data_IF_361431120797
#
_entry.id   IF_361431120797
#
_cell.length_a   1.000
_cell.length_b   1.000
_cell.length_c   1.000
_cell.angle_alpha   90.00
_cell.angle_beta   90.00
_cell.angle_gamma   90.00
#
_symmetry.space_group_name_H-M   'P 1'
#
loop_
_entity.id
_entity.type
_entity.pdbx_description
1 polymer ?
#
# COMPACT_ATOMS: atom_id res chain seq x y z
N UNK A 1 10.68 38.91 -34.70
CA UNK A 1 10.13 39.67 -33.67
C UNK A 1 9.00 39.18 -32.80
N UNK A 2 8.68 38.38 -31.57
CA UNK A 2 7.75 37.92 -31.01
C UNK A 2 7.84 36.92 -30.82
N UNK A 3 7.99 35.66 -29.97
CA UNK A 3 7.87 36.27 -28.54
C UNK A 3 9.05 35.16 -27.67
N UNK A 4 9.53 35.76 -26.63
CA UNK A 4 10.56 34.89 -25.82
C UNK A 4 9.81 34.80 -24.46
N UNK A 5 8.68 35.10 -24.59
CA UNK A 5 7.38 34.76 -23.44
C UNK A 5 6.87 33.45 -23.40
N UNK A 6 6.73 32.51 -24.51
CA UNK A 6 7.08 31.14 -24.61
C UNK A 6 8.10 30.10 -23.97
N UNK A 7 8.97 30.70 -24.22
CA UNK A 7 10.13 30.09 -23.36
C UNK A 7 10.24 30.46 -22.08
N UNK A 8 10.02 31.40 -21.41
CA UNK A 8 9.82 31.71 -19.87
C UNK A 8 8.88 31.31 -18.90
N UNK A 9 7.51 30.63 -19.74
CA UNK A 9 6.44 29.85 -19.35
C UNK A 9 6.85 28.40 -19.41
N UNK A 10 7.57 27.82 -19.82
CA UNK A 10 8.37 26.48 -19.79
C UNK A 10 9.41 26.39 -18.22
N UNK A 11 9.69 27.68 -18.02
CA UNK A 11 10.81 27.24 -16.95
C UNK A 11 10.02 27.85 -15.16
N UNK A 12 8.66 28.66 -15.71
CA UNK A 12 8.21 28.56 -14.41
C UNK A 12 7.12 27.90 -14.67
N UNK A 13 6.65 26.61 -15.26
CA UNK A 13 5.97 25.78 -14.90
C UNK A 13 6.29 24.64 -14.44
N UNK A 14 8.24 24.68 -14.20
CA UNK A 14 9.09 23.32 -13.16
C UNK A 14 9.25 23.99 -11.45
N UNK A 15 8.23 25.07 -11.30
CA UNK A 15 8.45 25.67 -9.93
C UNK A 15 6.99 26.14 -9.07
N UNK A 16 6.19 25.10 -9.76
CA UNK A 16 4.79 25.27 -9.37
C UNK A 16 3.92 23.63 -8.93
N UNK A 17 4.39 23.69 -7.86
CA UNK A 17 3.76 22.74 -6.96
C UNK A 17 4.30 21.00 -7.86
N UNK A 18 4.74 19.56 -6.72
CA UNK A 18 5.17 18.51 -7.90
C UNK A 18 4.23 17.98 -7.31
N UNK A 19 2.64 18.13 -8.02
CA UNK A 19 1.77 17.26 -7.72
C UNK A 19 0.84 16.78 -9.02
N UNK A 20 1.41 17.69 -10.09
CA UNK A 20 0.68 17.16 -11.40
C UNK A 20 1.98 17.16 -12.72
N UNK A 21 2.82 16.12 -12.76
CA UNK A 21 2.97 15.96 -14.27
C UNK A 21 4.35 14.90 -14.43
N UNK A 22 3.94 13.72 -14.33
CA UNK A 22 4.52 12.36 -15.14
C UNK A 22 3.52 11.68 -15.93
N UNK A 23 3.46 12.59 -17.48
CA UNK A 23 2.69 11.85 -18.26
C UNK A 23 3.66 10.61 -19.01
N UNK A 24 3.52 9.61 -18.75
CA UNK A 24 4.02 8.23 -20.08
C UNK A 24 3.83 6.96 -19.69
N UNK A 25 2.41 6.75 -19.75
CA UNK A 25 1.72 5.56 -20.62
C UNK A 25 0.71 5.79 -20.97
N UNK A 26 -0.52 5.49 -21.98
CA UNK A 26 -1.97 4.95 -22.04
C UNK A 26 -1.35 3.58 -21.13
N UNK A 27 -1.91 3.99 -19.66
CA UNK A 27 -1.89 2.74 -18.94
C UNK A 27 -3.35 2.79 -18.76
N UNK A 28 -4.39 2.16 -19.19
CA UNK A 28 -5.58 1.94 -18.69
C UNK A 28 -6.12 2.70 -17.50
N UNK A 29 -7.28 3.37 -16.95
CA UNK A 29 -7.63 3.10 -15.85
C UNK A 29 -8.24 1.86 -14.76
N UNK A 30 -7.05 0.73 -14.86
CA UNK A 30 -6.78 -0.12 -14.41
C UNK A 30 -5.35 0.19 -13.57
N UNK A 31 -4.71 0.71 -13.42
CA UNK A 31 -3.58 0.65 -12.61
C UNK A 31 -3.49 2.30 -11.52
N UNK A 32 -4.42 2.45 -11.14
CA UNK A 32 -4.64 3.18 -10.06
C UNK A 32 -4.61 2.70 -8.88
N UNK A 33 -2.61 2.15 -8.28
CA UNK A 33 -2.84 1.55 -7.16
C UNK A 33 -3.18 1.88 -6.10
N UNK A 34 -3.96 0.63 -5.08
CA UNK A 34 -4.89 0.69 -4.48
C UNK A 34 -4.66 1.88 -3.30
N UNK A 35 -5.73 2.42 -2.83
CA UNK A 35 -5.03 3.52 -1.93
C UNK A 35 -4.91 2.67 -0.56
N UNK A 36 -3.24 3.26 -0.54
CA UNK A 36 -2.05 2.56 0.95
C UNK A 36 -2.39 3.09 1.86
N UNK A 37 -2.18 4.86 1.84
CA UNK A 37 -2.09 5.91 2.93
C UNK A 37 -3.09 6.98 2.50
N UNK A 38 -3.21 7.41 4.17
CA UNK A 38 -4.76 8.17 4.17
C UNK A 38 -3.65 9.74 4.29
N UNK A 39 -4.24 10.47 4.02
CA UNK A 39 -3.29 11.90 4.19
C UNK A 39 -3.83 12.54 5.77
N UNK A 40 -3.09 12.72 6.35
CA UNK A 40 -3.19 12.89 8.00
C UNK A 40 -3.16 11.48 9.20
N UNK A 41 -3.10 10.29 8.70
CA UNK A 41 -2.92 9.40 9.63
C UNK A 41 -1.25 8.62 9.56
N UNK A 42 -1.15 9.00 10.52
CA UNK A 42 0.40 9.00 11.31
C UNK A 42 0.50 7.15 10.85
N UNK A 43 1.83 7.16 9.83
CA UNK A 43 2.42 5.72 9.96
C UNK A 43 3.28 5.15 11.12
N UNK A 44 2.87 4.32 11.90
CA UNK A 44 3.47 3.94 13.37
C UNK A 44 5.66 3.72 13.22
N UNK A 45 6.34 3.80 14.36
CA UNK A 45 7.64 4.75 13.88
C UNK A 45 8.16 2.69 13.67
N UNK A 46 7.38 1.77 14.28
CA UNK A 46 7.83 0.33 13.89
C UNK A 46 7.51 -0.10 12.35
N UNK A 47 6.54 0.62 12.03
CA UNK A 47 6.45 0.40 10.27
C UNK A 47 7.08 0.97 9.68
N UNK A 48 7.62 2.26 9.84
CA UNK A 48 8.54 3.35 8.66
C UNK A 48 9.55 2.61 9.57
N UNK A 49 10.60 1.76 10.46
CA UNK A 49 11.54 1.52 10.52
C UNK A 49 12.06 0.39 9.64
N UNK A 50 11.24 -0.75 9.79
CA UNK A 50 11.42 -2.16 9.23
C UNK A 50 11.24 -1.74 7.71
N UNK A 51 10.19 -0.69 6.87
CA UNK A 51 9.69 -0.15 5.40
C UNK A 51 11.61 0.62 5.12
N UNK A 52 11.97 1.30 6.11
CA UNK A 52 12.87 2.43 5.75
C UNK A 52 14.61 1.73 5.92
N UNK A 53 14.04 0.49 6.39
CA UNK A 53 15.97 -0.37 6.38
C UNK A 53 16.21 -0.96 5.15
N UNK A 54 14.64 -0.94 4.67
CA UNK A 54 14.68 -1.45 2.73
C UNK A 54 15.53 -2.94 2.52
N UNK A 55 15.82 -3.52 3.72
CA UNK A 55 15.83 -4.59 3.35
C UNK A 55 15.28 -5.62 3.28
N UNK A 56 13.84 -5.59 3.09
CA UNK A 56 12.49 -7.08 3.34
C UNK A 56 12.38 -6.30 1.56
N UNK A 57 12.49 -6.90 0.83
CA UNK A 57 12.03 -6.87 -0.41
C UNK A 57 10.51 -8.36 -0.21
N UNK A 58 9.47 -8.07 -0.88
CA UNK A 58 8.77 -9.38 -1.29
C UNK A 58 9.54 -10.41 -1.97
N UNK A 59 9.97 -11.14 -2.11
CA UNK A 59 10.77 -12.01 -2.95
C UNK A 59 9.74 -12.47 -3.78
N UNK A 60 9.32 -11.82 -5.27
CA UNK A 60 8.58 -12.87 -5.96
C UNK A 60 9.32 -12.40 -7.15
N UNK A 61 8.99 -12.78 -8.46
CA UNK A 61 9.19 -12.24 -9.87
C UNK A 61 9.57 -10.42 -10.17
N UNK A 62 8.52 -10.09 -9.17
CA UNK A 62 9.16 -8.51 -9.23
C UNK A 62 9.81 -8.27 -8.56
N UNK A 63 10.39 -8.41 -7.00
CA UNK A 63 11.74 -7.96 -6.24
C UNK A 63 11.23 -6.42 -5.66
N UNK A 64 9.59 -6.50 -5.29
CA UNK A 64 9.36 -5.07 -5.06
C UNK A 64 9.72 -4.81 -3.61
N UNK A 65 9.57 -3.16 -2.95
CA UNK A 65 9.71 -3.24 -1.58
C UNK A 65 8.17 -3.05 -0.79
N UNK A 66 8.55 -3.30 0.28
CA UNK A 66 7.46 -2.99 1.26
C UNK A 66 7.16 -1.60 1.62
N UNK A 67 5.66 -1.40 1.56
CA UNK A 67 5.42 -0.15 0.97
C UNK A 67 4.44 0.51 2.63
N UNK A 68 4.67 1.24 3.51
CA UNK A 68 4.03 1.61 4.35
C UNK A 68 2.35 1.79 4.43
N UNK A 69 1.80 1.25 4.91
CA UNK A 69 -0.02 1.76 5.18
C UNK A 69 -0.65 2.03 5.89
N UNK A 70 -1.27 3.46 6.16
CA UNK A 70 -1.53 3.96 7.20
C UNK A 70 -3.14 4.80 6.49
N UNK A 71 -4.09 3.97 7.32
CA UNK A 71 -5.25 4.20 6.75
C UNK A 71 -6.31 4.45 8.00
N UNK A 72 -7.33 5.03 7.62
CA UNK A 72 -8.46 5.58 8.85
C UNK A 72 -9.05 4.41 8.27
N UNK A 73 -9.34 3.61 9.71
CA UNK A 73 -10.89 2.62 10.11
C UNK A 73 -11.85 3.47 10.82
N UNK A 74 -12.91 2.81 9.75
CA UNK A 74 -14.35 3.51 10.25
C UNK A 74 -15.11 2.91 11.53
N UNK A 75 -14.22 2.07 11.86
CA UNK A 75 -14.96 0.87 13.01
C UNK A 75 -13.77 0.82 14.00
N UNK A 76 -14.11 -0.79 15.16
CA UNK A 76 -13.18 -1.32 15.80
C UNK A 76 -13.14 -2.89 15.09
N UNK A 77 -11.97 -3.04 14.68
CA UNK A 77 -11.25 -4.62 14.14
C UNK A 77 -10.83 -4.60 13.10
N UNK A 78 -10.48 -5.27 12.14
CA UNK A 78 -9.74 -5.90 11.38
C UNK A 78 -11.03 -5.59 10.16
N UNK A 79 -11.05 -4.63 9.27
CA UNK A 79 -12.21 -5.43 7.78
C UNK A 79 -12.22 -6.65 7.30
N UNK A 80 -13.58 -6.85 6.88
CA UNK A 80 -13.91 -7.70 5.73
C UNK A 80 -13.26 -7.77 4.60
N UNK A 81 -13.28 -8.77 4.02
CA UNK A 81 -13.14 -8.42 2.33
C UNK A 81 -13.65 -7.66 1.83
N UNK A 82 -14.90 -7.60 1.70
CA UNK A 82 -15.68 -6.49 1.00
C UNK A 82 -15.51 -4.84 1.77
N UNK A 83 -15.24 -4.70 2.92
CA UNK A 83 -14.63 -3.98 3.80
C UNK A 83 -13.26 -3.06 3.48
N UNK A 84 -12.08 -4.16 3.28
CA UNK A 84 -10.93 -3.31 2.91
C UNK A 84 -10.62 -3.53 1.32
N UNK A 85 -11.34 -3.94 0.31
CA UNK A 85 -11.76 -3.88 -0.81
C UNK A 85 -12.61 -2.13 -1.03
N UNK A 86 -13.63 -2.00 0.32
CA UNK A 86 -13.83 -0.12 -0.30
C UNK A 86 -12.70 0.48 0.08
N UNK A 87 -12.46 0.32 1.52
CA UNK A 87 -10.87 1.07 2.04
C UNK A 87 -10.42 1.25 0.96
N UNK A 88 -9.72 0.37 0.26
CA UNK A 88 -8.25 0.41 -0.34
C UNK A 88 -8.92 1.19 -2.07
N UNK A 89 -10.06 1.86 -2.26
CA UNK A 89 -11.34 2.07 -2.98
C UNK A 89 -11.05 0.83 -4.15
N UNK A 90 -11.35 -0.11 -4.08
CA UNK A 90 -11.09 -1.05 -5.42
C UNK A 90 -12.36 -0.51 -6.27
N UNK A 91 -12.18 -0.85 -7.52
CA UNK A 91 -13.33 -0.68 -8.33
C UNK A 91 -14.21 -1.46 -8.16
N UNK A 92 -14.37 -2.39 -8.09
CA UNK A 92 -15.55 -3.91 -7.85
C UNK A 92 -15.33 -4.27 -6.42
N UNK A 93 -15.67 -3.60 -5.20
CA UNK A 93 -15.03 -4.17 -4.01
C UNK A 93 -15.89 -5.86 -3.97
N UNK A 94 -16.91 -5.80 -3.96
CA UNK A 94 -17.46 -6.85 -4.62
C UNK A 94 -17.22 -8.63 -5.19
N UNK A 95 -16.64 -7.84 -6.42
CA UNK A 95 -15.45 -9.19 -7.24
C UNK A 95 -14.06 -8.89 -7.00
N UNK A 96 -13.65 -7.86 -6.12
CA UNK A 96 -12.47 -7.87 -5.72
C UNK A 96 -11.60 -9.62 -5.08
N UNK A 97 -11.27 -10.17 -5.57
CA UNK A 97 -10.31 -11.43 -5.05
C UNK A 97 -9.11 -11.16 -3.75
N UNK A 98 -9.98 -10.85 -2.44
CA UNK A 98 -9.15 -10.26 -1.58
C UNK A 98 -9.36 -11.94 -1.20
N UNK A 99 -8.45 -12.08 -0.35
CA UNK A 99 -8.58 -13.97 0.52
C UNK A 99 -7.36 -13.23 1.78
N UNK A 100 -8.40 -13.72 2.48
CA UNK A 100 -7.76 -13.43 4.17
C UNK A 100 -6.75 -14.24 4.30
N UNK A 101 -5.51 -14.04 4.82
CA UNK A 101 -4.42 -15.53 5.02
C UNK A 101 -3.96 -14.96 6.54
N UNK A 102 -4.09 -16.18 7.53
CA UNK A 102 -3.16 -16.26 8.39
C UNK A 102 -1.35 -15.39 8.68
N UNK A 103 -1.06 -14.58 9.05
CA UNK A 103 0.45 -13.63 8.94
C UNK A 103 1.89 -15.47 8.60
N UNK A 104 1.46 -16.44 9.99
CA UNK A 104 1.86 -17.57 10.22
C UNK A 104 1.80 -18.64 8.57
N UNK A 105 0.78 -18.68 7.97
CA UNK A 105 0.99 -19.24 6.77
C UNK A 105 0.87 -18.36 5.72
N UNK A 106 1.35 -17.46 5.57
CA UNK A 106 1.42 -16.54 4.01
C UNK A 106 3.33 -16.88 4.95
N UNK A 107 3.85 -16.33 6.20
CA UNK A 107 5.34 -16.42 6.16
C UNK A 107 5.62 -17.74 6.93
N UNK A 108 5.54 -19.15 6.16
CA UNK A 108 6.18 -19.87 7.11
C UNK A 108 7.40 -20.28 6.72
N UNK A 109 8.25 -19.76 6.25
CA UNK A 109 9.74 -20.02 6.29
C UNK A 109 10.33 -18.72 7.27
N UNK A 110 9.29 -17.82 8.23
CA UNK A 110 9.70 -16.97 9.29
C UNK A 110 10.59 -15.89 8.52
N UNK A 111 10.34 -15.65 6.78
CA UNK A 111 11.49 -14.15 6.80
C UNK A 111 10.74 -12.90 6.96
N UNK A 112 9.82 -12.96 7.17
CA UNK A 112 8.93 -11.80 7.17
C UNK A 112 8.74 -11.24 8.96
N UNK A 113 8.79 -12.30 9.62
CA UNK A 113 8.50 -11.81 11.19
C UNK A 113 8.93 -10.76 11.91
N UNK A 114 9.76 -9.83 11.17
CA UNK A 114 10.12 -8.80 11.93
C UNK A 114 9.34 -7.92 11.33
N UNK A 115 8.56 -7.96 10.04
CA UNK A 115 7.51 -7.14 9.70
C UNK A 115 5.89 -7.19 10.40
N UNK A 116 5.71 -8.66 10.72
CA UNK A 116 4.63 -9.09 11.67
C UNK A 116 5.01 -8.59 12.70
N UNK A 117 6.13 -8.75 13.67
CA UNK A 117 6.35 -8.29 14.89
C UNK A 117 5.80 -6.79 14.38
N UNK A 118 6.72 -6.27 14.06
CA UNK A 118 6.57 -4.31 13.98
C UNK A 118 5.21 -3.85 13.52
N UNK A 119 4.29 -4.61 12.65
CA UNK A 119 2.92 -4.49 12.22
C UNK A 119 1.91 -4.68 13.54
N UNK A 120 2.67 -5.73 14.40
CA UNK A 120 1.58 -6.20 15.51
C UNK A 120 2.27 -5.05 16.96
N UNK A 121 3.49 -4.81 17.12
CA UNK A 121 3.74 -3.49 17.66
C UNK A 121 3.11 -2.27 17.31
N UNK A 122 2.61 -2.24 16.14
CA UNK A 122 2.12 -0.75 15.60
C UNK A 122 0.74 -0.75 16.03
N UNK A 123 0.29 -1.81 16.15
CA UNK A 123 -1.08 -2.24 16.33
C UNK A 123 -1.21 -2.45 17.82
N UNK A 124 -0.56 -2.31 19.32
CA UNK A 124 -0.40 -2.65 20.18
C UNK A 124 -0.71 -3.98 21.49
N UNK A 125 -0.25 -4.47 20.22
CA UNK A 125 -0.88 -5.76 20.15
C UNK A 125 -2.05 -6.75 19.48
N UNK A 126 -3.04 -6.22 19.18
CA UNK A 126 -3.89 -6.35 18.20
C UNK A 126 -3.57 -7.38 17.03
N UNK A 127 -4.48 -8.14 16.91
CA UNK A 127 -4.67 -9.17 15.75
C UNK A 127 -4.09 -8.67 14.25
N UNK A 128 -2.87 -9.34 13.81
CA UNK A 128 -2.01 -9.36 12.48
C UNK A 128 -2.92 -9.96 11.46
N UNK A 129 -3.65 -9.84 10.14
CA UNK A 129 -4.04 -10.50 9.01
C UNK A 129 -3.17 -9.75 7.66
N UNK A 130 -2.81 -11.08 6.76
CA UNK A 130 -2.37 -10.96 5.78
C UNK A 130 -3.76 -10.74 4.23
N UNK A 131 -3.99 -9.64 3.17
CA UNK A 131 -5.12 -9.54 2.56
C UNK A 131 -4.24 -9.65 1.11
N UNK A 132 -4.43 -10.53 0.57
CA UNK A 132 -3.79 -11.12 -0.77
C UNK A 132 -4.79 -10.91 -1.51
N UNK A 133 -4.83 -9.99 -2.93
CA UNK A 133 -5.41 -8.40 -3.44
C UNK A 133 -5.06 -9.11 -4.76
N UNK A 134 -5.48 -10.47 -5.78
CA UNK A 134 -5.33 -10.21 -7.11
C UNK A 134 -5.75 -8.91 -8.04
N UNK A 135 -4.48 -8.69 -8.41
CA UNK A 135 -4.55 -7.54 -9.86
C UNK A 135 -4.77 -8.20 -11.18
N UNK A 136 -5.42 -8.19 -11.88
CA UNK A 136 -5.47 -8.68 -13.02
C UNK A 136 -4.27 -9.40 -13.88
N UNK A 137 -4.68 -10.45 -14.06
CA UNK A 137 -3.14 -11.44 -14.99
C UNK A 137 -2.64 -12.33 -13.72
N UNK A 138 -1.34 -11.83 -13.76
CA UNK A 138 -0.46 -12.48 -12.71
C UNK A 138 0.36 -12.03 -11.66
N UNK A 139 -0.57 -10.67 -11.32
CA UNK A 139 -0.04 -9.91 -10.18
C UNK A 139 -1.14 -10.14 -9.15
N UNK A 140 -0.31 -10.12 -7.55
CA UNK A 140 -1.59 -9.79 -6.51
C UNK A 140 -0.67 -8.48 -5.38
N UNK A 141 -1.21 -8.04 -4.90
CA UNK A 141 -0.81 -7.42 -3.50
C UNK A 141 -1.44 -7.85 -2.57
N UNK A 142 0.27 -7.87 -1.59
CA UNK A 142 0.05 -8.65 -0.15
C UNK A 142 0.51 -7.47 0.22
N UNK A 143 -0.73 -7.45 1.77
CA UNK A 143 -1.25 -6.42 2.48
C UNK A 143 -1.52 -7.00 3.90
N UNK A 144 -0.34 -6.57 5.06
CA UNK A 144 -0.11 -7.15 5.93
C UNK A 144 -0.76 -5.92 7.24
N UNK A 145 -1.70 -5.97 7.78
CA UNK A 145 -2.25 -5.25 8.05
C UNK A 145 -2.79 -5.42 9.57
N UNK A 146 -2.63 -4.24 10.29
CA UNK A 146 -3.32 -4.06 12.02
C UNK A 146 -4.60 -3.38 12.01
N UNK A 147 -5.31 -3.64 12.97
CA UNK A 147 -6.43 -2.40 13.08
C UNK A 147 -5.53 -1.76 14.79
N UNK A 148 -5.48 -0.75 14.57
CA UNK A 148 -5.28 0.03 16.09
C UNK A 148 -6.00 0.65 16.79
N UNK A 149 -6.52 0.71 18.44
CA UNK A 149 -7.02 1.17 18.62
C UNK A 149 -8.10 2.56 19.16
N UNK A 150 -7.12 3.34 18.19
CA UNK A 150 -7.48 4.87 17.21
C UNK A 150 -7.96 4.75 16.29
N UNK A 151 -9.20 3.37 15.97
CA UNK A 151 -9.65 3.36 14.65
C UNK A 151 -9.08 3.50 13.43
N UNK A 152 -7.75 3.43 13.23
CA UNK A 152 -6.98 3.15 12.20
C UNK A 152 -6.40 1.80 11.92
N UNK A 153 -6.34 1.58 10.30
CA UNK A 153 -5.56 0.61 9.73
C UNK A 153 -3.95 0.85 9.60
N UNK A 154 -3.35 -0.05 9.99
CA UNK A 154 -1.52 0.25 9.83
C UNK A 154 -0.98 -0.89 9.26
N UNK A 155 0.05 -1.05 8.75
CA UNK A 155 0.67 -1.77 7.67
C UNK A 155 1.87 -1.63 7.04
N UNK A 156 1.96 -2.99 6.11
CA UNK A 156 2.98 -2.51 5.06
C UNK A 156 2.02 -3.38 4.32
N UNK A 157 2.65 -3.24 2.77
CA UNK A 157 1.91 -3.50 1.30
C UNK A 157 2.88 -4.39 0.56
N UNK A 158 2.88 -5.21 -0.27
CA UNK A 158 3.59 -5.66 -1.02
C UNK A 158 3.08 -5.74 -2.46
N UNK A 159 4.06 -5.78 -3.65
CA UNK A 159 2.92 -5.89 -4.72
C UNK A 159 4.24 -7.28 -5.53
N UNK A 160 3.34 -8.48 -5.81
CA UNK A 160 4.32 -9.63 -6.24
C UNK A 160 3.55 -10.02 -7.16
N UNK A 161 4.37 -10.60 -8.08
CA UNK A 161 4.00 -11.19 -9.48
C UNK A 161 3.82 -12.78 -9.57
N UNK A 162 2.90 -13.27 -9.63
CA UNK A 162 2.79 -15.12 -9.78
C UNK A 162 2.64 -15.38 -10.98
N UNK A 163 3.66 -15.45 -11.62
CA UNK A 163 4.36 -16.07 -12.95
C UNK A 163 4.37 -17.51 -13.24
#
# INVERSE_FOLDING_TARGET
>A
MVSDQDYMSFLDKANKDPSEGYAKAETKKDDAGFKATEQGVEIPRAIKQVVSKGEAFYISDADEPFQAVALKLGGSGLPDEEEFARLINHPAPKEASVEILDPVDWDRNGQYAEIIDAVREAGEGNDVRVYRVARGGVKAEYWVITATNDEKLVGVKALAVES
#
